data_IF_902520944304
#
_entry.id   IF_902520944304
#
_cell.length_a   1.000
_cell.length_b   1.000
_cell.length_c   1.000
_cell.angle_alpha   90.00
_cell.angle_beta   90.00
_cell.angle_gamma   90.00
#
_symmetry.space_group_name_H-M   'P 1'
#
loop_
_entity.id
_entity.type
_entity.pdbx_description
1 polymer ?
#
# COMPACT_ATOMS: atom_id res chain seq x y z
N UNK A 1 16.02 22.42 1.52
CA UNK A 1 15.60 22.45 0.06
C UNK A 1 14.69 21.84 -0.72
N UNK A 2 13.64 21.19 0.17
CA UNK A 2 12.34 20.45 -0.06
C UNK A 2 10.98 21.25 -0.66
N UNK A 3 10.58 21.93 0.26
CA UNK A 3 9.89 23.09 0.55
C UNK A 3 9.79 24.02 -0.97
N UNK A 4 10.91 24.74 -1.37
CA UNK A 4 10.17 25.30 -2.31
C UNK A 4 10.65 24.97 -3.86
N UNK A 5 10.78 23.76 -4.25
CA UNK A 5 10.72 23.20 -4.78
C UNK A 5 9.00 22.14 -5.15
N UNK A 6 8.43 22.23 -4.15
CA UNK A 6 7.12 21.93 -4.19
C UNK A 6 5.96 23.37 -4.74
N UNK A 7 6.58 24.39 -4.01
CA UNK A 7 5.68 25.72 -4.33
C UNK A 7 5.58 25.96 -5.64
N UNK A 8 6.98 25.76 -6.12
CA UNK A 8 7.59 26.20 -7.55
C UNK A 8 6.53 25.13 -8.68
N UNK A 9 5.71 23.94 -8.62
CA UNK A 9 4.89 23.20 -9.30
C UNK A 9 3.36 23.46 -8.95
N UNK A 10 2.65 24.38 -8.52
CA UNK A 10 1.71 24.90 -8.15
C UNK A 10 1.25 25.73 -8.91
N UNK A 11 0.55 25.90 -10.14
CA UNK A 11 0.22 26.33 -11.38
C UNK A 11 0.78 26.42 -12.60
N UNK A 12 1.54 25.21 -12.51
CA UNK A 12 2.65 24.79 -13.67
C UNK A 12 1.44 23.78 -14.54
N UNK A 13 1.40 23.83 -16.19
CA UNK A 13 0.65 22.96 -16.49
C UNK A 13 1.28 21.50 -16.62
N UNK A 14 0.64 20.12 -16.72
CA UNK A 14 0.68 19.04 -16.72
C UNK A 14 -0.70 18.35 -17.49
N UNK A 15 0.32 18.54 -19.11
CA UNK A 15 -0.52 18.15 -20.12
C UNK A 15 -2.35 19.16 -20.14
N UNK A 16 -3.12 18.68 -19.82
CA UNK A 16 -3.93 19.25 -19.67
C UNK A 16 -4.60 19.99 -18.48
N UNK A 17 -3.68 19.37 -17.33
CA UNK A 17 -3.74 19.53 -15.98
C UNK A 17 -3.02 20.67 -15.39
N UNK A 18 -3.31 21.54 -14.68
CA UNK A 18 -3.01 22.56 -13.88
C UNK A 18 -2.98 22.10 -12.15
N UNK A 19 -1.61 21.96 -12.21
CA UNK A 19 -1.08 21.72 -10.62
C UNK A 19 -1.68 22.86 -9.70
N UNK A 20 -2.36 21.81 -8.60
CA UNK A 20 -3.02 22.96 -7.72
C UNK A 20 -1.75 22.53 -6.47
N UNK A 21 -2.40 23.15 -5.57
CA UNK A 21 -1.75 23.10 -3.95
C UNK A 21 -1.29 21.93 -3.39
N UNK A 22 -0.05 21.54 -3.32
CA UNK A 22 0.50 20.61 -2.57
C UNK A 22 -0.27 20.02 -1.41
N UNK A 23 -0.57 18.05 -1.37
CA UNK A 23 -0.31 17.82 -0.37
C UNK A 23 0.16 16.86 0.04
N UNK A 24 1.20 16.27 -0.38
CA UNK A 24 2.09 15.13 0.12
C UNK A 24 3.27 14.98 -0.79
N UNK A 25 4.36 14.46 0.26
CA UNK A 25 5.80 14.35 -0.27
C UNK A 25 6.05 12.88 -0.31
N UNK A 26 6.14 12.18 -0.65
CA UNK A 26 6.84 10.69 -1.30
C UNK A 26 8.40 10.69 -1.36
N UNK A 27 8.61 9.36 -1.47
CA UNK A 27 10.47 8.93 -2.15
C UNK A 27 10.27 9.48 -3.50
N UNK A 28 9.05 9.11 -4.38
CA UNK A 28 9.32 9.20 -5.35
C UNK A 28 9.10 10.60 -6.04
N UNK A 29 8.07 11.46 -5.41
CA UNK A 29 7.87 12.36 -5.79
C UNK A 29 6.78 13.06 -5.25
N UNK A 30 5.86 14.22 -6.08
CA UNK A 30 5.27 15.16 -5.23
C UNK A 30 3.46 14.67 -5.61
N UNK A 31 2.84 14.96 -4.81
CA UNK A 31 1.46 14.73 -5.04
C UNK A 31 0.89 15.92 -4.70
N UNK A 32 -0.07 16.78 -5.35
CA UNK A 32 -0.70 17.73 -5.82
C UNK A 32 -2.44 17.95 -5.45
N UNK A 33 -2.78 19.19 -5.81
CA UNK A 33 -4.15 18.80 -6.13
C UNK A 33 -3.85 18.95 -7.92
N UNK A 34 -4.80 18.38 -8.66
CA UNK A 34 -5.23 19.02 -10.19
C UNK A 34 -6.45 19.85 -10.47
N UNK A 35 -6.30 20.48 -11.55
CA UNK A 35 -7.56 20.96 -12.27
C UNK A 35 -7.85 20.59 -13.61
N UNK A 36 -8.72 19.90 -14.20
CA UNK A 36 -8.84 19.18 -15.30
C UNK A 36 -9.69 19.73 -15.93
N UNK A 37 -10.17 19.90 -17.78
CA UNK A 37 -11.07 20.98 -18.12
C UNK A 37 -12.33 19.86 -18.05
N UNK A 38 -12.43 18.52 -17.73
CA UNK A 38 -14.19 17.52 -17.65
C UNK A 38 -14.00 17.05 -16.61
N UNK A 39 -13.44 16.62 -15.70
CA UNK A 39 -13.51 15.85 -14.50
C UNK A 39 -14.59 16.80 -13.65
N UNK A 40 -15.84 16.56 -13.19
CA UNK A 40 -16.58 17.19 -12.12
C UNK A 40 -15.79 16.61 -10.71
N UNK A 41 -15.52 15.31 -10.72
CA UNK A 41 -14.47 14.98 -9.92
C UNK A 41 -13.52 15.81 -8.89
N UNK A 42 -12.80 15.88 -7.78
CA UNK A 42 -11.41 16.85 -7.18
C UNK A 42 -10.32 15.51 -8.24
N UNK A 43 -9.47 15.82 -8.10
CA UNK A 43 -8.27 15.10 -8.77
C UNK A 43 -6.84 15.52 -7.95
N UNK A 44 -6.18 14.18 -7.84
CA UNK A 44 -4.69 14.28 -7.43
C UNK A 44 -3.79 14.11 -8.61
N UNK A 45 -2.50 14.80 -8.73
CA UNK A 45 -1.57 14.90 -9.70
C UNK A 45 -0.42 14.26 -8.77
N UNK A 46 -0.14 13.28 -8.88
CA UNK A 46 1.45 12.84 -8.45
C UNK A 46 2.56 12.61 -9.58
N UNK A 47 3.71 14.05 -9.55
CA UNK A 47 4.69 13.67 -9.78
C UNK A 47 5.71 13.56 -9.94
N UNK A 48 6.41 12.81 -10.19
CA UNK A 48 7.05 12.01 -10.72
C UNK A 48 8.65 12.81 -10.52
N UNK A 49 9.69 12.73 -10.07
CA UNK A 49 11.32 13.13 -9.30
C UNK A 49 11.94 13.09 -11.15
N UNK A 50 12.60 14.42 -11.46
CA UNK A 50 12.90 14.80 -12.77
C UNK A 50 14.14 13.14 -13.38
N UNK A 51 14.66 12.98 -12.32
CA UNK A 51 15.84 11.27 -12.60
C UNK A 51 15.32 10.18 -12.95
N UNK A 52 13.67 10.39 -12.40
CA UNK A 52 12.95 8.91 -13.10
C UNK A 52 12.95 9.13 -14.61
N UNK A 53 12.22 10.54 -14.65
CA UNK A 53 11.80 11.01 -16.25
C UNK A 53 13.08 10.77 -17.40
N UNK A 54 14.54 11.00 -17.05
CA UNK A 54 15.29 11.02 -17.41
C UNK A 54 16.11 9.88 -18.08
N UNK A 55 15.47 8.78 -17.54
CA UNK A 55 15.91 7.47 -17.94
C UNK A 55 14.76 6.62 -18.86
N UNK A 56 14.87 6.39 -20.27
CA UNK A 56 14.18 5.94 -20.96
C UNK A 56 13.63 4.37 -21.11
N UNK A 57 14.29 3.66 -20.32
CA UNK A 57 13.93 2.64 -19.52
C UNK A 57 12.37 2.62 -18.46
N UNK A 58 13.16 3.23 -17.56
CA UNK A 58 12.03 4.00 -16.59
C UNK A 58 10.72 4.48 -17.24
N UNK A 59 10.93 5.14 -18.37
CA UNK A 59 9.51 5.56 -18.77
C UNK A 59 9.13 5.09 -19.33
N UNK A 60 9.56 3.97 -20.22
CA UNK A 60 8.45 2.99 -21.03
C UNK A 60 8.04 2.24 -20.14
N UNK A 61 8.71 1.84 -19.02
CA UNK A 61 8.08 0.75 -18.00
C UNK A 61 6.82 1.68 -17.10
N UNK A 62 7.27 3.10 -16.81
CA UNK A 62 5.77 3.56 -16.24
C UNK A 62 4.85 3.77 -17.40
N UNK A 63 4.79 4.45 -18.40
CA UNK A 63 3.80 3.94 -19.45
C UNK A 63 3.26 2.94 -19.47
N UNK A 64 3.72 2.07 -19.93
CA UNK A 64 2.85 0.14 -19.51
C UNK A 64 2.22 0.17 -18.37
N UNK A 65 2.70 0.26 -17.39
CA UNK A 65 2.31 -0.20 -15.98
C UNK A 65 1.21 1.20 -15.94
N UNK A 66 1.17 2.26 -16.15
CA UNK A 66 0.21 3.69 -15.61
C UNK A 66 -1.29 3.23 -17.01
N UNK A 67 -0.97 2.73 -17.83
CA UNK A 67 -1.79 2.52 -18.64
C UNK A 67 -2.26 0.80 -18.14
N UNK A 68 -2.19 0.03 -17.42
CA UNK A 68 -2.50 -1.02 -16.95
C UNK A 68 -3.21 -0.58 -16.01
N UNK A 69 -3.00 0.41 -15.14
CA UNK A 69 -3.91 1.21 -13.78
C UNK A 69 -4.97 1.63 -13.67
N UNK A 70 -5.28 2.41 -15.51
CA UNK A 70 -6.00 2.94 -16.06
C UNK A 70 -7.02 1.97 -16.56
N UNK A 71 -6.92 1.02 -16.90
CA UNK A 71 -7.90 -0.66 -17.04
C UNK A 71 -8.31 -1.32 -15.59
N UNK A 72 -7.76 -0.45 -14.79
CA UNK A 72 -8.56 -1.23 -13.34
C UNK A 72 -9.61 -0.94 -12.76
N UNK A 73 -11.04 -1.52 -13.13
CA UNK A 73 -12.42 -0.45 -12.22
C UNK A 73 -12.28 -1.39 -11.02
N UNK A 74 -12.34 -1.26 -9.82
CA UNK A 74 -12.73 -1.76 -8.74
C UNK A 74 -12.89 -0.81 -7.51
N UNK A 75 -14.17 -0.96 -6.91
CA UNK A 75 -14.60 -0.24 -5.77
C UNK A 75 -13.54 -0.15 -4.94
N UNK A 76 -12.45 -1.15 -4.84
CA UNK A 76 -11.39 -0.19 -3.51
C UNK A 76 -10.44 -0.56 -4.31
N UNK A 77 -9.89 -0.27 -5.89
CA UNK A 77 -8.92 0.33 -6.15
C UNK A 77 -8.90 1.75 -6.52
N UNK A 78 -7.95 2.40 -6.09
CA UNK A 78 -8.00 4.41 -6.69
C UNK A 78 -7.87 4.55 -8.11
N UNK A 79 -9.09 4.94 -8.53
CA UNK A 79 -8.68 5.14 -10.20
C UNK A 79 -7.76 6.13 -10.67
N UNK A 80 -7.08 5.68 -11.55
CA UNK A 80 -6.26 6.13 -12.26
C UNK A 80 -7.15 7.04 -13.71
N UNK A 81 -7.04 7.86 -13.86
CA UNK A 81 -7.42 8.39 -14.91
C UNK A 81 -7.01 9.06 -16.46
N UNK A 82 -5.65 9.05 -16.12
CA UNK A 82 -4.96 10.09 -17.29
C UNK A 82 -2.78 9.79 -16.44
N UNK A 83 -1.85 9.60 -17.58
CA UNK A 83 -0.67 9.74 -17.36
C UNK A 83 -0.21 10.29 -18.23
N UNK A 84 1.24 10.80 -18.20
CA UNK A 84 2.33 11.80 -19.01
C UNK A 84 3.46 11.74 -18.66
N UNK A 85 4.08 12.99 -19.47
CA UNK A 85 5.43 13.63 -19.71
C UNK A 85 5.12 15.13 -19.87
N UNK A 86 5.68 15.55 -18.64
CA UNK A 86 5.91 17.13 -19.02
C UNK A 86 7.08 17.67 -18.79
N UNK A 87 7.94 18.21 -19.73
CA UNK A 87 9.32 18.69 -19.41
C UNK A 87 9.61 16.90 -19.15
N UNK A 88 10.77 17.03 -18.02
CA UNK A 88 11.37 15.84 -17.75
C UNK A 88 10.80 15.25 -16.78
N UNK A 89 9.70 15.74 -16.30
CA UNK A 89 8.92 15.06 -15.33
C UNK A 89 7.73 14.34 -15.82
N UNK A 90 7.46 13.09 -15.08
CA UNK A 90 6.19 11.60 -15.55
C UNK A 90 5.31 12.61 -14.35
N UNK A 91 4.15 12.13 -14.58
CA UNK A 91 3.10 12.02 -13.85
C UNK A 91 1.35 11.16 -13.99
N UNK A 92 0.88 10.96 -12.88
CA UNK A 92 0.11 10.51 -13.16
C UNK A 92 -1.21 11.25 -12.70
N UNK A 93 -2.14 10.82 -13.08
CA UNK A 93 -3.52 11.97 -12.52
C UNK A 93 -4.85 10.52 -11.84
N UNK A 94 -4.99 11.18 -11.01
CA UNK A 94 -5.86 9.72 -10.20
C UNK A 94 -7.14 10.53 -9.46
N UNK A 95 -7.99 9.96 -8.95
CA UNK A 95 -9.10 10.41 -7.88
C UNK A 95 -8.33 11.34 -6.75
N UNK A 96 -8.54 11.97 -6.34
CA UNK A 96 -8.77 12.58 -4.98
C UNK A 96 -9.21 12.39 -3.61
N UNK A 97 -8.57 11.39 -3.01
CA UNK A 97 -9.37 11.30 -1.44
C UNK A 97 -9.72 12.12 -0.38
N UNK A 98 -10.33 12.10 0.18
CA UNK A 98 -10.71 13.28 0.89
C UNK A 98 -10.71 12.90 2.23
N UNK A 99 -9.53 11.88 2.91
CA UNK A 99 -9.36 11.49 4.30
C UNK A 99 -8.24 10.78 4.50
N UNK A 100 -7.67 10.63 5.66
CA UNK A 100 -6.48 10.08 6.25
C UNK A 100 -5.59 8.47 5.24
N UNK A 101 -4.67 8.38 5.28
CA UNK A 101 -4.31 6.96 4.89
C UNK A 101 -4.19 6.07 6.58
N UNK A 102 -4.18 4.71 6.70
CA UNK A 102 -4.05 3.77 7.57
C UNK A 102 -2.66 4.30 8.35
N UNK A 103 -1.89 4.66 7.72
CA UNK A 103 -0.73 5.37 8.14
C UNK A 103 -0.75 6.04 9.36
N UNK A 104 -1.52 7.41 9.01
CA UNK A 104 -2.21 8.26 9.80
C UNK A 104 -3.30 8.11 10.94
N UNK A 105 -3.15 6.96 10.70
CA UNK A 105 -4.88 6.76 11.83
C UNK A 105 -4.20 5.11 12.99
N UNK A 106 -3.28 4.16 12.90
CA UNK A 106 -3.00 2.83 13.54
C UNK A 106 -2.02 3.32 14.80
N UNK A 107 -1.20 4.77 14.48
CA UNK A 107 -0.32 4.77 15.51
C UNK A 107 -1.21 5.22 16.90
N UNK A 108 -2.83 5.14 16.54
CA UNK A 108 -3.15 5.54 18.00
C UNK A 108 -3.30 4.42 18.91
N UNK A 109 -4.38 3.08 18.22
CA UNK A 109 -4.18 1.96 19.29
C UNK A 109 -4.31 1.05 18.13
N UNK A 110 -4.04 -0.51 18.38
CA UNK A 110 -4.18 -1.47 18.01
C UNK A 110 -5.79 -1.67 17.65
N UNK A 111 -5.68 -2.09 16.18
CA UNK A 111 -6.90 -2.56 15.88
C UNK A 111 -7.83 -3.87 16.71
N UNK A 112 -8.88 -4.00 16.72
CA UNK A 112 -9.63 -5.64 17.09
C UNK A 112 -9.34 -6.24 16.03
N UNK A 113 -9.51 -7.77 16.22
CA UNK A 113 -9.56 -8.75 14.90
C UNK A 113 -10.87 -8.32 14.31
N UNK A 114 -11.85 -8.02 14.51
CA UNK A 114 -13.11 -7.83 13.91
C UNK A 114 -13.12 -6.41 12.90
N UNK A 115 -12.39 -5.04 13.58
CA UNK A 115 -11.84 -3.82 12.84
C UNK A 115 -10.75 -4.72 11.88
N UNK A 116 -10.01 -5.35 12.49
CA UNK A 116 -8.95 -5.38 11.01
C UNK A 116 -9.50 -6.64 9.58
N UNK A 117 -10.51 -7.55 10.44
CA UNK A 117 -11.01 -7.96 9.03
C UNK A 117 -11.83 -7.51 7.90
N UNK A 118 -12.46 -5.96 8.46
CA UNK A 118 -12.70 -5.12 8.12
C UNK A 118 -12.03 -3.99 6.96
N UNK A 119 -10.84 -4.09 7.22
CA UNK A 119 -9.60 -3.60 6.49
C UNK A 119 -9.27 -4.90 5.65
N UNK A 120 -9.32 -6.58 5.90
CA UNK A 120 -8.56 -7.16 5.48
C UNK A 120 -9.39 -7.79 4.03
N UNK A 121 -10.95 -7.54 4.02
CA UNK A 121 -11.68 -8.36 2.95
C UNK A 121 -11.39 -7.46 1.70
N UNK A 122 -11.85 -5.59 1.76
CA UNK A 122 -11.98 -5.15 0.45
C UNK A 122 -10.25 -4.89 -0.25
N UNK A 123 -9.32 -4.97 1.01
CA UNK A 123 -8.05 -5.04 0.49
C UNK A 123 -7.85 -6.27 -0.36
N UNK A 124 -8.25 -7.64 -0.27
CA UNK A 124 -7.87 -8.67 -0.46
C UNK A 124 -8.99 -8.97 -1.68
N UNK A 125 -9.89 -8.27 -2.03
CA UNK A 125 -10.74 -8.28 -2.91
C UNK A 125 -10.16 -7.26 -4.15
N UNK A 126 -9.67 -6.33 -3.94
CA UNK A 126 -8.59 -5.28 -4.36
C UNK A 126 -7.97 -6.17 -5.20
N UNK A 127 -6.68 -6.89 -4.28
CA UNK A 127 -5.98 -7.38 -4.84
C UNK A 127 -5.96 -8.80 -5.58
N UNK A 128 -6.90 -9.32 -5.31
CA UNK A 128 -7.18 -10.46 -6.38
C UNK A 128 -7.75 -10.20 -7.46
N UNK A 129 -8.33 -8.80 -7.88
CA UNK A 129 -8.68 -8.19 -8.89
C UNK A 129 -7.85 -7.83 -9.78
N UNK A 130 -7.06 -7.41 -9.08
CA UNK A 130 -5.53 -6.44 -9.70
C UNK A 130 -4.52 -7.98 -10.33
N UNK A 131 -4.49 -8.79 -9.27
CA UNK A 131 -3.65 -9.80 -9.81
C UNK A 131 -4.39 -11.26 -11.34
N UNK A 132 -5.87 -10.83 -10.85
CA UNK A 132 -6.39 -11.33 -12.45
C UNK A 132 -6.31 -10.76 -13.59
N UNK A 133 -5.81 -9.14 -13.41
CA UNK A 133 -5.66 -8.74 -14.59
C UNK A 133 -4.14 -8.89 -14.51
N UNK A 134 -3.40 -9.53 -14.05
CA UNK A 134 -2.10 -9.66 -13.97
C UNK A 134 -1.02 -8.51 -13.48
N UNK A 135 -1.62 -7.64 -12.55
CA UNK A 135 -1.07 -6.81 -12.07
C UNK A 135 -0.58 -7.04 -10.69
N UNK A 136 0.55 -7.05 -10.41
CA UNK A 136 1.06 -7.11 -8.65
C UNK A 136 1.10 -5.82 -8.20
N UNK A 137 0.48 -5.60 -6.54
CA UNK A 137 0.74 -4.33 -6.53
C UNK A 137 2.64 -3.69 -5.79
N UNK A 138 2.85 -4.63 -5.23
CA UNK A 138 4.50 -4.87 -4.82
C UNK A 138 4.74 -4.09 -3.43
N UNK A 139 4.00 -2.56 -3.40
CA UNK A 139 3.79 -2.00 -2.33
C UNK A 139 2.83 -1.45 -1.43
N UNK A 140 2.37 -3.17 -0.89
CA UNK A 140 1.25 -2.57 0.15
C UNK A 140 1.79 -2.32 1.50
N UNK A 141 1.56 -1.16 1.90
CA UNK A 141 1.62 -0.70 3.66
C UNK A 141 0.44 0.07 3.73
N UNK A 142 0.18 0.51 5.11
CA UNK A 142 -0.66 1.64 5.61
C UNK A 142 -0.35 2.98 5.07
N UNK A 143 0.42 3.66 4.52
CA UNK A 143 0.51 4.35 3.49
C UNK A 143 -0.01 4.49 2.53
N UNK A 144 -0.55 3.57 1.47
CA UNK A 144 -1.19 3.27 0.52
C UNK A 144 -2.74 2.98 0.79
N UNK A 145 -2.81 2.73 1.40
CA UNK A 145 -4.60 2.53 1.93
C UNK A 145 -4.99 3.41 2.48
N UNK A 146 -6.08 4.31 1.71
CA UNK A 146 -7.14 5.84 2.19
C UNK A 146 -7.60 5.44 2.48
N UNK A 147 -8.37 6.41 3.36
CA UNK A 147 -9.92 6.13 4.01
C UNK A 147 -10.65 7.36 3.86
N UNK A 148 -11.53 7.27 2.75
CA UNK A 148 -12.42 8.64 2.60
C UNK A 148 -13.79 8.30 3.62
N UNK A 149 -14.44 9.18 4.04
CA UNK A 149 -15.32 9.23 5.32
C UNK A 149 -17.00 8.61 4.28
N UNK A 150 -17.51 7.55 4.64
CA UNK A 150 -18.97 7.56 4.16
C UNK A 150 -20.30 7.48 4.84
N UNK A 151 -21.27 7.92 4.57
CA UNK A 151 -22.12 8.41 5.41
C UNK A 151 -22.92 7.39 6.14
N UNK A 152 -22.70 6.04 5.41
CA UNK A 152 -23.43 4.54 5.52
C UNK A 152 -22.42 3.08 6.33
N UNK A 153 -20.84 3.61 6.04
CA UNK A 153 -20.28 2.63 6.24
C UNK A 153 -19.22 2.57 6.84
N UNK A 154 -19.29 4.49 7.92
CA UNK A 154 -18.41 4.58 8.76
C UNK A 154 -17.67 5.12 7.45
N UNK A 155 -16.25 4.30 7.36
CA UNK A 155 -14.82 4.88 6.08
C UNK A 155 -15.44 3.68 4.50
N UNK A 156 -14.64 4.56 3.20
CA UNK A 156 -14.81 3.74 2.04
C UNK A 156 -13.59 3.50 2.21
N UNK A 157 -12.65 2.23 1.60
CA UNK A 157 -11.30 2.48 1.35
C UNK A 157 -10.59 2.20 0.13
N UNK A 158 -9.84 2.84 -0.15
CA UNK A 158 -9.09 2.61 -1.58
C UNK A 158 -7.60 2.17 -1.14
N UNK A 159 -7.22 1.33 -1.83
CA UNK A 159 -6.01 1.07 -2.16
C UNK A 159 -5.13 1.57 -3.57
N UNK A 160 -4.43 2.49 -3.32
CA UNK A 160 -3.40 3.01 -3.66
C UNK A 160 -2.26 2.79 -4.14
N UNK A 161 -1.14 3.53 -4.92
CA UNK A 161 0.18 3.43 -5.39
C UNK A 161 0.78 1.91 -5.69
N UNK A 162 -0.43 1.30 -6.64
CA UNK A 162 0.25 0.17 -7.38
C UNK A 162 1.75 0.35 -7.81
N UNK A 163 2.61 -0.04 -7.51
CA UNK A 163 4.27 0.02 -7.79
C UNK A 163 4.57 0.36 -8.99
N UNK A 164 4.45 1.08 -9.39
CA UNK A 164 4.92 2.19 -10.79
C UNK A 164 6.52 2.18 -10.66
N UNK A 165 7.14 1.90 -9.92
CA UNK A 165 7.97 2.54 -9.23
C UNK A 165 8.96 1.16 -8.99
N UNK A 166 8.97 0.04 -8.79
CA UNK A 166 9.69 -1.07 -8.45
C UNK A 166 9.97 -2.19 -9.48
N UNK A 167 10.49 -1.60 -10.42
CA UNK A 167 11.15 -2.61 -11.81
C UNK A 167 11.71 -3.58 -10.97
N UNK A 168 12.14 -4.51 -11.41
CA UNK A 168 13.39 -5.50 -11.47
C UNK A 168 14.42 -4.93 -11.67
N UNK A 169 15.38 -5.00 -10.41
CA UNK A 169 16.82 -4.09 -10.28
C UNK A 169 16.42 -3.12 -9.77
N UNK A 170 15.25 -2.40 -9.29
CA UNK A 170 15.08 -1.10 -8.42
C UNK A 170 14.94 -1.31 -7.17
N UNK A 171 14.78 -2.75 -6.68
CA UNK A 171 14.83 -3.39 -5.62
C UNK A 171 15.83 -4.27 -4.90
N UNK A 172 16.79 -4.13 -5.42
CA UNK A 172 18.06 -4.58 -5.16
C UNK A 172 18.60 -3.45 -3.88
N UNK A 173 18.92 -3.90 -2.98
CA UNK A 173 19.59 -3.00 -1.76
C UNK A 173 20.97 -2.92 -2.32
N UNK A 174 21.16 -1.96 -3.02
CA UNK A 174 22.31 -1.76 -3.16
C UNK A 174 23.18 -1.79 -2.14
N UNK A 175 24.36 -2.17 -2.14
CA UNK A 175 25.33 -2.45 -1.03
C UNK A 175 25.73 -0.79 -1.36
N UNK A 176 25.54 0.42 -1.74
CA UNK A 176 25.29 1.55 -1.92
C UNK A 176 24.77 2.50 -1.06
N UNK A 177 23.80 2.20 -0.25
CA UNK A 177 22.55 2.74 0.81
C UNK A 177 21.72 3.70 0.18
N UNK A 178 21.82 3.42 -0.83
CA UNK A 178 20.35 4.22 -1.44
C UNK A 178 19.33 3.00 -1.47
N UNK A 179 18.68 3.40 -0.96
CA UNK A 179 17.00 2.27 -0.30
C UNK A 179 15.85 3.08 -1.07
N UNK A 180 15.65 2.32 -2.51
CA UNK A 180 14.36 2.83 -3.07
C UNK A 180 12.98 1.89 -2.36
N UNK A 181 12.94 2.39 -1.29
CA UNK A 181 11.23 1.83 -0.83
C UNK A 181 11.39 1.79 0.73
N UNK A 182 9.98 1.67 1.17
CA UNK A 182 10.01 0.50 2.49
C UNK A 182 10.08 -0.29 2.88
N UNK A 183 11.12 -1.18 3.46
CA UNK A 183 11.72 -2.32 3.46
C UNK A 183 10.60 -3.02 4.67
N UNK A 184 10.24 -2.43 5.96
CA UNK A 184 9.03 -3.18 6.54
C UNK A 184 7.78 -3.85 6.13
N UNK A 185 7.79 -4.06 4.64
CA UNK A 185 6.69 -5.08 4.16
C UNK A 185 6.79 -5.52 3.08
N UNK A 186 7.81 -5.39 2.87
CA UNK A 186 8.69 -6.35 1.14
C UNK A 186 8.73 -8.03 1.85
N UNK A 187 8.20 -8.53 0.48
CA UNK A 187 8.04 -9.75 0.91
C UNK A 187 9.69 -10.49 0.44
N UNK A 188 10.41 -11.81 1.11
CA UNK A 188 11.51 -12.55 1.20
C UNK A 188 11.96 -12.01 -0.43
N UNK A 189 11.42 -12.39 -1.44
CA UNK A 189 11.70 -12.25 -2.91
C UNK A 189 11.46 -10.83 -3.51
N UNK A 190 10.90 -10.14 -2.94
CA UNK A 190 11.33 -8.31 -3.48
C UNK A 190 12.33 -8.09 -2.63
N UNK A 191 12.91 -8.47 -1.56
CA UNK A 191 14.18 -8.28 -0.80
C UNK A 191 15.30 -9.12 -1.57
N UNK A 192 15.14 -10.64 -2.32
CA UNK A 192 16.23 -11.03 -2.61
C UNK A 192 16.21 -10.53 -4.86
N UNK A 193 15.55 -10.09 -4.76
CA UNK A 193 15.14 -9.63 -6.75
C UNK A 193 14.61 -10.67 -7.00
N UNK A 194 13.66 -11.61 -6.85
CA UNK A 194 13.29 -12.96 -7.06
C UNK A 194 12.17 -12.71 -8.03
N UNK A 195 11.58 -13.64 -9.16
CA UNK A 195 10.41 -13.60 -9.61
C UNK A 195 9.24 -13.41 -8.62
N UNK A 196 8.41 -12.02 -8.85
CA UNK A 196 7.20 -11.97 -7.98
C UNK A 196 6.15 -12.46 -8.43
N UNK A 197 5.04 -12.69 -7.30
CA UNK A 197 3.66 -13.32 -7.93
C UNK A 197 3.20 -12.65 -6.81
N UNK A 198 1.46 -13.10 -7.18
CA UNK A 198 0.63 -12.34 -5.83
C UNK A 198 0.94 -13.02 -4.89
N UNK A 199 1.71 -13.81 -4.52
CA UNK A 199 1.97 -14.42 -3.19
C UNK A 199 3.06 -13.49 -2.64
N UNK A 200 3.90 -12.36 -3.14
CA UNK A 200 4.29 -11.27 -2.80
C UNK A 200 3.37 -10.41 -1.94
N UNK A 201 2.49 -9.97 -2.58
CA UNK A 201 1.17 -9.21 -1.80
C UNK A 201 0.61 -10.30 -1.12
N UNK A 202 0.55 -10.96 -0.94
CA UNK A 202 -0.15 -11.80 0.42
C UNK A 202 0.88 -11.61 1.53
N UNK A 203 2.10 -11.42 1.50
CA UNK A 203 3.13 -11.84 2.56
C UNK A 203 2.89 -9.78 3.01
N UNK A 204 3.45 -9.16 2.18
CA UNK A 204 3.21 -7.49 2.26
C UNK A 204 1.67 -7.29 3.24
N UNK A 205 0.39 -7.93 2.42
CA UNK A 205 -0.73 -7.70 3.32
C UNK A 205 -0.69 -8.32 4.51
N UNK A 206 -0.08 -9.54 4.62
CA UNK A 206 0.19 -9.99 6.67
C UNK A 206 0.98 -9.58 7.39
N UNK A 207 1.86 -8.64 6.59
CA UNK A 207 2.67 -7.50 7.46
C UNK A 207 1.91 -6.71 7.89
N UNK A 208 1.13 -5.87 7.24
CA UNK A 208 0.49 -4.87 7.47
C UNK A 208 -0.54 -5.28 8.62
N UNK A 209 -1.53 -6.46 8.09
CA UNK A 209 -2.23 -6.59 9.30
C UNK A 209 -1.40 -7.58 10.82
N UNK A 210 -0.12 -7.75 10.73
CA UNK A 210 0.37 -7.96 12.09
C UNK A 210 0.85 -6.51 12.70
N UNK A 211 0.79 -5.72 11.53
CA UNK A 211 0.83 -4.26 12.69
C UNK A 211 -0.27 -3.68 12.80
N UNK A 212 -1.25 -3.79 12.35
CA UNK A 212 -2.77 -3.44 12.60
C UNK A 212 -3.55 -3.68 13.45
N UNK A 213 -2.82 -5.40 14.22
CA UNK A 213 -3.15 -5.76 15.40
C UNK A 213 -2.56 -5.51 16.32
N UNK A 214 -1.05 -5.28 16.12
CA UNK A 214 -0.10 -5.27 17.41
C UNK A 214 0.59 -3.84 17.76
N UNK A 215 -0.51 -2.96 16.67
CA UNK A 215 0.87 -1.61 16.51
C UNK A 215 1.91 -1.77 16.45
N UNK A 216 2.81 -2.56 15.95
CA UNK A 216 4.07 -2.45 15.85
C UNK A 216 4.59 -3.44 14.48
N UNK A 217 5.34 -3.41 13.99
CA UNK A 217 5.77 -4.28 12.87
C UNK A 217 6.76 -5.19 13.19
N UNK A 218 6.62 -6.72 12.88
CA UNK A 218 7.63 -7.84 13.15
C UNK A 218 8.90 -7.25 13.20
N UNK A 219 9.35 -6.91 12.06
CA UNK A 219 10.94 -6.37 12.24
C UNK A 219 11.01 -4.76 12.45
N UNK A 220 12.17 -4.67 13.05
CA UNK A 220 12.58 -3.56 13.24
C UNK A 220 14.09 -3.24 14.12
N UNK A 221 14.18 -2.34 12.66
CA UNK A 221 15.77 -2.16 13.25
C UNK A 221 16.72 -0.68 12.42
N UNK A 222 17.63 0.05 13.02
CA UNK A 222 17.82 1.19 12.43
C UNK A 222 18.41 1.46 11.01
N UNK A 223 19.12 -0.07 10.78
CA UNK A 223 19.84 0.08 9.31
C UNK A 223 18.40 -0.45 8.68
N UNK A 224 18.37 -0.06 7.28
CA UNK A 224 16.73 -0.16 6.35
C UNK A 224 17.16 -1.63 5.80
N UNK A 225 18.44 -2.19 5.94
CA UNK A 225 19.13 -3.27 4.95
C UNK A 225 18.96 -4.53 6.28
N UNK A 226 18.94 -4.33 7.56
CA UNK A 226 18.80 -4.77 8.38
C UNK A 226 17.16 -5.51 8.81
N UNK A 227 16.34 -4.86 8.45
CA UNK A 227 14.92 -4.97 8.22
C UNK A 227 14.41 -5.78 7.25
N UNK A 228 15.41 -5.82 6.05
CA UNK A 228 15.05 -6.66 5.19
C UNK A 228 15.80 -7.83 4.89
N UNK A 229 16.62 -7.92 5.67
CA UNK A 229 17.20 -9.47 5.89
C UNK A 229 16.75 -9.79 6.61
N UNK A 230 16.02 -9.45 7.58
CA UNK A 230 15.16 -10.35 8.78
C UNK A 230 13.62 -10.86 7.93
N UNK A 231 13.40 -9.84 6.91
CA UNK A 231 12.20 -10.10 6.26
C UNK A 231 12.41 -11.71 5.11
N UNK A 232 14.16 -12.22 4.50
CA UNK A 232 14.24 -12.78 4.60
C UNK A 232 14.65 -14.31 5.21
N UNK A 233 15.10 -14.02 6.50
CA UNK A 233 16.20 -15.01 7.70
C UNK A 233 15.15 -15.15 8.51
N UNK A 234 14.75 -14.12 9.56
CA UNK A 234 14.09 -14.55 10.86
C UNK A 234 12.57 -14.70 10.35
N UNK A 235 12.45 -15.37 11.51
CA UNK A 235 10.84 -15.80 11.62
C UNK A 235 10.09 -14.41 12.58
N UNK A 236 8.86 -14.36 12.04
CA UNK A 236 8.41 -13.09 12.98
C UNK A 236 8.42 -13.40 14.30
N UNK A 237 7.90 -12.28 15.24
CA UNK A 237 7.87 -13.05 16.45
C UNK A 237 6.45 -13.05 16.85
N UNK A 238 5.91 -14.16 17.45
CA UNK A 238 4.63 -14.65 18.16
C UNK A 238 4.11 -13.69 18.41
N UNK A 239 2.13 -13.52 17.81
CA UNK A 239 1.13 -12.43 18.13
C UNK A 239 1.32 -12.89 20.05
N UNK A 240 1.31 -13.92 20.22
CA UNK A 240 0.86 -14.46 21.49
C UNK A 240 2.34 -13.80 22.57
N UNK A 241 3.22 -13.87 22.01
CA UNK A 241 4.49 -14.02 22.93
C UNK A 241 4.36 -11.60 23.35
N UNK A 242 3.68 -11.12 22.47
CA UNK A 242 3.33 -9.80 22.26
C UNK A 242 2.40 -9.35 23.52
N UNK A 243 1.19 -9.90 23.14
CA UNK A 243 -0.43 -9.53 23.59
C UNK A 243 -0.28 -11.34 24.27
N UNK A 244 -0.85 -11.54 25.06
CA UNK A 244 -1.20 -12.53 25.97
C UNK A 244 -2.70 -13.11 25.63
N UNK A 245 -3.34 -12.38 25.34
CA UNK A 245 -4.53 -12.83 25.09
C UNK A 245 -4.95 -12.74 24.01
N UNK A 246 -3.49 -12.62 22.44
CA UNK A 246 -3.77 -12.92 21.02
C UNK A 246 -4.38 -14.50 20.55
N UNK A 247 -5.57 -14.15 20.11
CA UNK A 247 -6.37 -15.38 19.49
C UNK A 247 -5.22 -16.54 18.40
N UNK A 248 -5.23 -17.45 18.84
CA UNK A 248 -4.36 -18.69 18.71
C UNK A 248 -4.30 -18.90 17.10
N UNK A 249 -6.03 -19.16 16.66
CA UNK A 249 -6.20 -19.44 15.51
C UNK A 249 -5.59 -18.04 14.70
N UNK A 250 -6.09 -17.14 15.12
CA UNK A 250 -5.50 -15.62 13.69
C UNK A 250 -4.17 -15.72 14.09
N UNK A 251 -3.29 -15.70 14.89
CA UNK A 251 -1.85 -16.05 15.43
C UNK A 251 -1.74 -17.22 14.13
N UNK A 252 -2.20 -17.98 14.12
CA UNK A 252 -1.42 -19.24 12.60
C UNK A 252 -1.80 -18.89 11.07
N UNK A 253 -3.15 -17.98 10.99
CA UNK A 253 -3.02 -17.19 10.02
C UNK A 253 -2.10 -16.61 9.24
N UNK A 254 -1.81 -15.62 10.11
CA UNK A 254 -0.82 -14.33 10.23
C UNK A 254 0.53 -15.40 10.14
N UNK A 255 0.57 -16.02 10.55
CA UNK A 255 2.09 -16.78 10.64
C UNK A 255 2.00 -17.16 9.24
N UNK A 256 0.98 -17.99 9.14
CA UNK A 256 1.31 -18.74 7.50
C UNK A 256 1.70 -18.15 6.06
N UNK A 257 0.98 -16.49 6.22
CA UNK A 257 0.58 -15.79 5.76
C UNK A 257 2.05 -15.10 5.68
N UNK A 258 2.91 -14.98 6.51
CA UNK A 258 3.83 -14.59 6.42
C UNK A 258 5.28 -15.75 6.15
N UNK A 259 5.08 -16.85 5.85
CA UNK A 259 5.78 -17.78 5.88
C UNK A 259 6.84 -16.88 4.41
N UNK A 260 8.08 -17.34 4.85
CA UNK A 260 9.23 -17.40 4.09
C UNK A 260 9.28 -17.62 2.33
N UNK A 261 9.14 -19.24 2.68
CA UNK A 261 8.64 -19.97 0.75
C UNK A 261 7.58 -19.06 0.93
N UNK A 262 7.23 -18.67 -0.63
CA UNK A 262 5.80 -18.26 -0.84
C UNK A 262 5.16 -19.76 -1.24
N UNK A 263 5.30 -21.24 -1.41
CA UNK A 263 4.79 -22.49 -1.46
C UNK A 263 3.70 -22.68 -0.42
N UNK A 264 4.09 -21.82 1.24
CA UNK A 264 3.80 -22.18 2.42
C UNK A 264 2.60 -21.13 2.63
N UNK A 265 2.62 -20.06 1.83
CA UNK A 265 1.61 -18.90 2.22
C UNK A 265 0.09 -19.53 1.66
N UNK A 266 -0.89 -18.40 1.97
CA UNK A 266 -2.00 -18.39 0.64
C UNK A 266 -1.70 -18.27 -0.76
N UNK A 267 -2.70 -19.03 -1.57
CA UNK A 267 -2.30 -19.15 -2.84
C UNK A 267 -2.64 -17.26 -3.39
N UNK A 268 -3.98 -16.62 -2.93
CA UNK A 268 -4.47 -16.03 -3.29
C UNK A 268 -4.37 -15.25 -1.98
N UNK A 269 -4.65 -13.76 -2.06
CA UNK A 269 -5.11 -12.52 -1.07
C UNK A 269 -6.78 -12.74 -0.55
N UNK A 270 -7.59 -13.40 -1.31
CA UNK A 270 -8.81 -13.72 -0.88
C UNK A 270 -8.85 -14.77 0.36
N UNK A 271 -7.97 -15.93 -0.49
CA UNK A 271 -7.60 -17.51 0.34
C UNK A 271 -7.25 -16.94 2.16
N UNK A 272 -6.52 -15.68 2.06
CA UNK A 272 -5.94 -15.82 3.27
C UNK A 272 -6.99 -14.90 3.90
N UNK A 273 -7.77 -13.91 3.82
CA UNK A 273 -9.46 -13.60 3.95
C UNK A 273 -9.97 -14.24 4.50
N UNK A 274 -10.50 -15.23 3.89
CA UNK A 274 -11.08 -17.04 4.34
C UNK A 274 -10.77 -17.42 5.06
N UNK A 275 -9.80 -17.74 5.45
CA UNK A 275 -8.82 -18.30 7.02
C UNK A 275 -8.85 -17.41 7.76
N UNK A 276 -9.11 -15.86 7.53
CA UNK A 276 -8.63 -14.92 8.79
C UNK A 276 -10.43 -14.63 8.81
N UNK A 277 -11.26 -14.81 8.48
CA UNK A 277 -12.62 -15.02 8.90
C UNK A 277 -12.96 -16.57 9.62
N UNK A 278 -12.72 -17.34 8.91
CA UNK A 278 -13.07 -18.90 9.63
C UNK A 278 -12.23 -18.60 11.35
N UNK A 279 -10.86 -18.30 11.52
CA UNK A 279 -10.44 -18.10 12.52
C UNK A 279 -10.90 -17.13 13.81
N UNK A 280 -11.20 -15.64 13.10
CA UNK A 280 -12.28 -15.07 13.77
C UNK A 280 -13.76 -15.57 14.71
N UNK A 281 -14.75 -16.27 13.30
CA UNK A 281 -15.95 -17.06 13.62
C UNK A 281 -15.29 -17.83 14.80
N UNK A 282 -14.16 -18.71 14.94
CA UNK A 282 -14.34 -19.87 15.61
C UNK A 282 -13.35 -19.37 16.98
N UNK A 283 -12.86 -18.00 16.73
CA UNK A 283 -12.63 -17.40 18.01
C UNK A 283 -13.33 -16.31 19.03
N UNK A 284 -13.31 -17.00 20.51
CA UNK A 284 -14.25 -15.99 21.55
C UNK A 284 -14.17 -14.93 21.67
N UNK A 285 -14.57 -13.63 21.36
CA UNK A 285 -14.57 -12.06 21.24
C UNK A 285 -15.35 -12.06 22.15
N UNK A 286 -14.83 -11.03 23.17
CA UNK A 286 -15.29 -10.36 24.43
C UNK A 286 -16.69 -9.41 24.08
N UNK A 287 -16.83 -8.72 23.12
CA UNK A 287 -17.43 -8.27 22.20
C UNK A 287 -17.55 -8.21 20.41
N UNK A 288 -18.07 -8.84 19.95
CA UNK A 288 -18.86 -8.75 18.57
C UNK A 288 -19.75 -7.66 18.10
N UNK A 289 -19.56 -6.72 18.66
CA UNK A 289 -20.28 -5.03 18.18
C UNK A 289 -18.85 -4.74 17.26
N UNK A 290 -19.45 -5.01 15.75
CA UNK A 290 -19.26 -4.07 14.79
C UNK A 290 -18.86 -2.54 15.71
N UNK A 291 -18.26 -2.22 16.04
CA UNK A 291 -17.15 -0.71 15.98
C UNK A 291 -17.10 -0.52 14.45
N UNK A 292 -18.35 0.00 13.85
CA UNK A 292 -17.61 0.66 12.56
C UNK A 292 -16.79 2.17 12.94
N UNK A 293 -15.63 1.26 12.00
CA UNK A 293 -14.28 2.70 12.78
C UNK A 293 -15.11 4.04 11.98
N UNK A 294 -15.48 4.85 13.62
CA UNK A 294 -15.46 6.35 13.45
C UNK A 294 -14.35 7.13 13.98
N UNK A 295 -13.37 7.40 12.55
CA UNK A 295 -12.69 8.60 12.58
C UNK A 295 -12.61 9.76 13.93
N UNK A 296 -11.53 10.25 13.93
CA UNK A 296 -12.42 11.39 15.00
C UNK A 296 -13.16 12.18 14.56
N UNK A 297 -13.60 13.09 15.48
CA UNK A 297 -14.96 13.76 15.00
C UNK A 297 -13.68 15.21 14.27
N UNK A 298 -14.00 16.40 13.28
CA UNK A 298 -13.82 17.16 12.63
C UNK A 298 -13.01 18.32 13.32
#
# INVERSE_FOLDING_TARGET
MSTQFTDSLTGRQFGVYTVGKHIATGGMGWIHFAHGPDLSEPLAIKILRPEYGEQTDYRKRFQREAYLLMTLDHPNILPVYDYGQAADMLYLVMRLVRGPSLYELQHKRPFSPLTAFQLLEPLSKALDYAHNQNVIHRDIKPGNVLLEAHPEKGHHLWLADFGLSKAKGDTAITMAGTSLGTPQYMSPEQVMDYKLDRRSDVYSLAVLMYEVLLGRLPFYARAPQQVAFAHVRQVPPSPASLSANFPPLIEAVLMRAMAKSANDRYATAGDFCKAYDEALWKTPLPQRKAVYWVGPPA
#
